data_IF_468482963044
#
_entry.id   IF_468482963044
#
_cell.length_a   1.000
_cell.length_b   1.000
_cell.length_c   1.000
_cell.angle_alpha   90.00
_cell.angle_beta   90.00
_cell.angle_gamma   90.00
#
_symmetry.space_group_name_H-M   'P 1'
#
loop_
_entity.id
_entity.type
_entity.pdbx_description
1 polymer ?
#
# COMPACT_ATOMS: atom_id res chain seq x y z
N UNK A 1 -8.59 3.55 11.57
CA UNK A 1 -9.21 2.08 12.15
C UNK A 1 -9.68 2.32 13.35
N UNK A 2 -10.67 1.92 13.55
CA UNK A 2 -11.25 1.64 14.92
C UNK A 2 -11.32 0.08 15.57
N UNK A 3 -11.84 0.17 16.90
CA UNK A 3 -11.93 -1.25 17.52
C UNK A 3 -12.99 -2.13 16.91
N UNK A 4 -12.43 -3.11 16.95
CA UNK A 4 -13.74 -3.86 15.63
C UNK A 4 -13.94 -3.95 14.69
N UNK A 5 -13.75 -3.10 14.03
CA UNK A 5 -13.60 -2.73 12.67
C UNK A 5 -13.49 -3.63 11.93
N UNK A 6 -13.85 -3.64 10.47
CA UNK A 6 -13.49 -4.42 9.20
C UNK A 6 -11.72 -5.14 8.84
N UNK A 7 -11.17 -3.61 9.14
CA UNK A 7 -9.72 -3.97 8.95
C UNK A 7 -9.14 -4.50 9.91
N UNK A 8 -9.38 -4.51 11.39
CA UNK A 8 -9.00 -5.44 12.40
C UNK A 8 -8.57 -6.52 11.71
N UNK A 9 -10.45 -7.01 11.84
CA UNK A 9 -10.54 -8.52 11.79
C UNK A 9 -9.60 -9.01 9.96
N UNK A 10 -9.67 -8.08 9.38
CA UNK A 10 -8.92 -8.28 8.24
C UNK A 10 -7.56 -8.98 8.33
N UNK A 11 -6.94 -8.10 8.69
CA UNK A 11 -5.71 -8.17 8.82
C UNK A 11 -4.89 -9.41 10.18
N UNK A 12 -6.03 -9.42 11.75
CA UNK A 12 -5.60 -10.18 12.78
C UNK A 12 -6.53 -11.35 12.47
N UNK A 13 -7.30 -11.62 11.96
CA UNK A 13 -8.53 -13.01 11.79
C UNK A 13 -8.14 -14.03 10.26
N UNK A 14 -8.65 -13.21 9.18
CA UNK A 14 -8.24 -13.64 7.74
C UNK A 14 -7.20 -13.84 7.44
N UNK A 15 -6.41 -12.15 6.99
CA UNK A 15 -5.02 -12.58 6.47
C UNK A 15 -3.90 -13.83 7.04
N UNK A 16 -3.74 -14.11 8.14
CA UNK A 16 -3.03 -14.95 8.63
C UNK A 16 -3.28 -16.02 8.57
N UNK A 17 -4.64 -16.71 8.33
CA UNK A 17 -5.22 -17.81 8.02
C UNK A 17 -5.61 -18.42 6.70
N UNK A 18 -5.26 -17.01 5.32
CA UNK A 18 -5.31 -17.53 4.21
C UNK A 18 -4.11 -18.23 4.22
N UNK A 19 -4.22 -19.43 2.83
CA UNK A 19 -3.18 -20.16 1.92
C UNK A 19 -2.16 -19.80 1.93
N UNK A 20 -0.72 -20.57 1.41
CA UNK A 20 0.02 -20.41 0.71
C UNK A 20 -0.31 -20.09 -1.08
N UNK A 21 -0.01 -19.24 -1.43
CA UNK A 21 0.10 -18.70 -2.75
C UNK A 21 -0.77 -17.58 -3.21
N UNK A 22 -1.51 -17.25 -1.72
CA UNK A 22 -2.80 -16.26 -1.82
C UNK A 22 -1.79 -14.78 -2.39
N UNK A 23 -2.74 -14.16 -2.98
CA UNK A 23 -2.02 -12.55 -3.22
C UNK A 23 -3.26 -11.51 -2.94
N UNK A 24 -2.60 -11.14 -1.73
CA UNK A 24 -3.71 -9.69 -1.02
C UNK A 24 -2.87 -8.29 -1.93
N UNK A 25 -4.26 -7.44 -2.35
CA UNK A 25 -4.07 -6.29 -2.57
C UNK A 25 -4.56 -5.57 -1.60
N UNK A 26 -3.87 -4.23 -1.15
CA UNK A 26 -4.22 -3.22 0.09
C UNK A 26 -4.20 -1.78 -0.80
N UNK A 27 -5.73 -1.27 -0.77
CA UNK A 27 -5.44 0.18 -0.88
C UNK A 27 -5.27 0.92 -0.40
N UNK A 28 -5.18 2.13 -0.49
CA UNK A 28 -4.39 3.45 -0.39
C UNK A 28 -3.56 3.57 0.82
N UNK A 29 -2.37 2.71 0.53
CA UNK A 29 -1.19 2.55 0.96
C UNK A 29 0.14 3.30 0.43
N UNK A 30 0.71 4.61 1.35
CA UNK A 30 1.91 5.34 0.18
C UNK A 30 3.18 4.38 1.09
N UNK A 31 3.20 3.76 1.96
CA UNK A 31 4.44 3.10 2.50
C UNK A 31 5.61 2.76 1.46
N UNK A 32 6.83 2.88 1.85
CA UNK A 32 7.63 3.38 3.21
C UNK A 32 7.34 4.99 3.71
N UNK A 33 6.33 5.44 2.72
CA UNK A 33 6.56 7.19 3.22
C UNK A 33 5.02 7.20 3.98
N UNK A 34 4.95 8.24 4.82
CA UNK A 34 3.92 8.77 5.68
C UNK A 34 2.52 8.93 4.86
N UNK A 35 1.54 8.99 5.03
CA UNK A 35 0.33 9.48 4.01
C UNK A 35 0.87 11.32 3.62
N UNK A 36 0.26 11.48 2.45
CA UNK A 36 0.52 12.92 2.04
C UNK A 36 0.17 13.88 2.51
N UNK A 37 0.65 15.12 3.43
CA UNK A 37 0.36 16.02 4.35
C UNK A 37 -0.70 16.64 3.94
N UNK A 38 -1.58 16.79 2.59
CA UNK A 38 -2.89 17.39 2.27
C UNK A 38 -3.65 16.77 2.70
N UNK A 39 -3.43 15.54 2.58
CA UNK A 39 -4.48 14.01 2.56
C UNK A 39 -5.14 14.64 4.57
N UNK A 40 -3.73 14.65 5.15
CA UNK A 40 -3.80 14.74 6.84
C UNK A 40 -4.16 15.90 7.34
N UNK A 41 -3.75 17.06 7.23
CA UNK A 41 -4.04 18.94 7.06
C UNK A 41 -4.77 19.47 6.53
N UNK A 42 -5.74 19.09 5.16
CA UNK A 42 -6.18 19.73 4.55
C UNK A 42 -7.73 18.83 4.41
N UNK A 43 -7.45 17.82 4.49
CA UNK A 43 -8.85 16.85 4.26
C UNK A 43 -9.12 16.21 5.37
N UNK A 44 -8.29 16.31 6.34
CA UNK A 44 -8.42 16.04 7.93
C UNK A 44 -8.69 13.98 7.94
N UNK A 45 -8.40 13.76 6.77
CA UNK A 45 -8.62 12.24 7.01
C UNK A 45 -6.85 11.51 7.66
N UNK A 46 -7.60 11.13 8.90
CA UNK A 46 -7.00 10.37 9.98
C UNK A 46 -6.77 8.96 9.84
N UNK A 47 -6.10 8.87 8.36
CA UNK A 47 -5.94 7.38 8.10
C UNK A 47 -4.96 6.87 8.70
N UNK A 48 -4.91 5.29 9.31
CA UNK A 48 -3.67 4.70 9.85
C UNK A 48 -3.31 3.10 9.54
N UNK A 49 -4.20 2.90 8.68
CA UNK A 49 -3.96 1.44 7.64
C UNK A 49 -2.70 0.94 7.49
N UNK A 50 -1.71 2.23 7.06
CA UNK A 50 -1.11 1.29 6.62
C UNK A 50 0.29 1.34 7.82
N UNK A 51 0.24 1.60 8.90
CA UNK A 51 1.05 1.49 10.09
C UNK A 51 0.52 0.01 10.49
N UNK A 52 -0.91 -0.19 10.50
CA UNK A 52 -1.02 -2.00 11.29
C UNK A 52 -0.56 -2.66 10.03
N UNK A 53 -0.54 -2.38 8.50
CA UNK A 53 -0.04 -3.42 7.74
C UNK A 53 1.45 -3.37 8.33
N UNK A 54 2.19 -2.27 8.14
CA UNK A 54 3.41 -2.36 8.80
C UNK A 54 3.97 -2.73 9.77
N UNK A 55 2.97 -2.98 11.01
CA UNK A 55 3.14 -3.85 11.87
C UNK A 55 2.63 -5.07 11.72
N UNK A 56 2.16 -5.51 11.12
CA UNK A 56 1.64 -7.53 10.65
C UNK A 56 2.70 -7.97 9.99
N UNK A 57 3.81 -7.11 9.09
CA UNK A 57 4.40 -7.23 8.25
C UNK A 57 6.26 -7.67 8.87
N UNK A 58 5.96 -6.97 9.96
CA UNK A 58 7.21 -6.70 11.03
C UNK A 58 7.16 -8.57 11.75
N UNK A 59 8.64 -8.88 11.53
CA UNK A 59 9.16 -10.02 11.72
C UNK A 59 7.73 -10.96 11.40
N UNK A 60 7.04 -10.92 10.26
CA UNK A 60 6.27 -11.58 9.41
C UNK A 60 6.94 -12.65 8.55
N UNK A 61 7.39 -13.68 8.65
CA UNK A 61 7.59 -14.88 7.55
C UNK A 61 6.78 -15.33 6.86
N UNK A 62 5.76 -15.16 7.06
CA UNK A 62 4.71 -16.13 5.69
C UNK A 62 3.77 -14.94 4.90
N UNK A 63 4.28 -13.71 4.97
CA UNK A 63 4.05 -12.91 3.87
C UNK A 63 5.20 -12.11 3.18
N UNK A 64 5.44 -12.16 2.13
CA UNK A 64 6.56 -11.39 0.86
C UNK A 64 5.84 -10.23 0.57
N UNK A 65 6.50 -8.96 0.37
CA UNK A 65 5.81 -8.04 -0.30
C UNK A 65 6.30 -8.17 -1.83
N UNK A 66 5.32 -7.86 -2.30
CA UNK A 66 5.38 -8.06 -4.19
C UNK A 66 5.76 -7.03 -5.08
N UNK A 67 4.96 -5.72 -4.25
CA UNK A 67 4.32 -4.10 -5.25
C UNK A 67 3.98 -3.38 -4.24
N UNK A 68 5.00 -2.31 -4.05
CA UNK A 68 4.54 -1.36 -3.36
C UNK A 68 4.65 -0.21 -4.28
N UNK A 69 3.50 0.07 -4.84
CA UNK A 69 3.81 1.78 -5.89
C UNK A 69 4.30 2.70 -5.91
N UNK A 70 3.99 3.49 -4.43
CA UNK A 70 4.33 4.01 -4.02
C UNK A 70 5.67 4.67 -4.00
N UNK A 71 6.40 3.39 -3.45
CA UNK A 71 8.01 2.92 -3.66
C UNK A 71 8.58 2.81 -4.96
N UNK A 72 8.02 2.59 -5.83
CA UNK A 72 8.25 2.27 -7.27
C UNK A 72 8.51 3.51 -7.92
N UNK A 73 7.51 4.57 -7.76
CA UNK A 73 7.03 5.91 -8.07
C UNK A 73 8.67 6.50 -7.61
N UNK A 74 8.46 6.32 -6.38
CA UNK A 74 10.14 7.40 -6.05
C UNK A 74 11.12 7.11 -6.55
N UNK A 75 11.69 5.81 -6.40
CA UNK A 75 12.67 5.21 -7.11
C UNK A 75 12.99 4.85 -8.35
N UNK A 76 11.70 4.14 -9.01
CA UNK A 76 12.15 3.79 -9.93
C UNK A 76 10.76 4.60 -11.26
N UNK A 77 10.61 5.93 -11.29
CA UNK A 77 9.78 6.43 -12.26
C UNK A 77 9.88 6.38 -13.16
N UNK A 78 10.61 6.50 -14.22
CA UNK A 78 10.98 6.43 -15.72
C UNK A 78 10.46 4.53 -15.75
N UNK A 79 10.81 3.39 -15.23
CA UNK A 79 10.34 2.30 -15.07
C UNK A 79 8.81 2.07 -15.40
N UNK A 80 8.27 2.72 -14.08
CA UNK A 80 6.74 3.25 -13.70
C UNK A 80 6.14 3.59 -15.28
N UNK A 81 6.43 4.91 -15.45
CA UNK A 81 6.32 5.75 -16.76
C UNK A 81 6.22 4.77 -18.10
N UNK A 82 7.36 3.68 -18.24
CA UNK A 82 7.33 2.90 -19.41
C UNK A 82 6.13 2.13 -19.60
N UNK A 83 5.88 1.21 -18.43
CA UNK A 83 4.99 0.36 -18.19
C UNK A 83 3.47 0.96 -17.81
N UNK A 84 3.32 1.96 -17.51
CA UNK A 84 2.04 2.40 -16.92
C UNK A 84 1.82 3.60 -17.85
N UNK A 85 1.52 3.87 -19.29
CA UNK A 85 1.41 5.28 -19.84
C UNK A 85 0.23 6.27 -19.56
N UNK A 86 -0.46 5.88 -18.72
CA UNK A 86 -1.59 6.77 -18.20
C UNK A 86 -0.85 7.73 -16.99
N UNK A 87 0.21 6.59 -16.38
CA UNK A 87 1.19 7.72 -15.14
C UNK A 87 1.97 8.76 -15.82
N UNK A 88 2.47 8.12 -16.93
CA UNK A 88 3.15 9.19 -17.82
C UNK A 88 2.99 10.33 -17.89
N UNK A 89 1.64 9.79 -18.78
CA UNK A 89 0.44 11.12 -18.86
C UNK A 89 0.40 12.56 -18.01
N UNK A 90 -0.02 11.66 -16.52
CA UNK A 90 -0.27 12.37 -15.38
C UNK A 90 0.79 13.45 -14.84
N UNK A 91 1.71 12.75 -15.27
CA UNK A 91 3.29 13.47 -14.72
C UNK A 91 3.47 14.40 -15.52
N UNK A 92 3.17 14.35 -17.07
CA UNK A 92 3.31 15.12 -18.11
C UNK A 92 2.24 16.78 -17.63
N UNK A 93 1.51 16.11 -17.08
CA UNK A 93 0.14 17.57 -16.94
C UNK A 93 0.50 18.27 -15.48
N UNK A 94 1.73 18.05 -14.54
CA UNK A 94 2.22 18.25 -13.40
C UNK A 94 1.35 17.65 -12.42
N UNK A 95 0.38 16.46 -12.32
CA UNK A 95 -0.13 16.00 -11.78
C UNK A 95 0.72 14.65 -10.71
N UNK A 96 0.67 15.05 -9.54
CA UNK A 96 1.52 13.61 -8.80
C UNK A 96 1.15 12.47 -8.60
N UNK A 97 1.63 11.59 -9.21
CA UNK A 97 1.15 10.10 -9.54
C UNK A 97 1.03 9.59 -8.07
N UNK A 98 -0.27 9.19 -7.61
CA UNK A 98 -0.27 9.09 -6.01
C UNK A 98 -0.22 6.82 -6.18
N UNK A 99 1.04 6.79 -5.73
CA UNK A 99 0.91 5.40 -5.79
C UNK A 99 0.13 4.81 -4.92
N UNK A 100 -1.07 4.31 -4.86
CA UNK A 100 -2.20 3.70 -3.58
C UNK A 100 -1.92 2.40 -3.19
N UNK A 101 -1.11 1.04 -4.39
CA UNK A 101 -1.42 0.13 -4.26
C UNK A 101 -0.31 -0.83 -3.86
N UNK A 102 -0.80 -1.69 -2.81
CA UNK A 102 0.39 -2.42 -2.02
C UNK A 102 0.12 -3.78 -2.45
N UNK A 103 0.81 -4.64 -2.91
CA UNK A 103 1.15 -6.16 -3.19
C UNK A 103 1.72 -7.30 -2.47
N UNK A 104 0.99 -8.23 -2.09
CA UNK A 104 1.60 -9.34 -1.30
C UNK A 104 1.83 -10.79 -1.19
N UNK A 105 2.25 -11.62 -1.11
CA UNK A 105 1.57 -13.05 -1.52
C UNK A 105 2.06 -14.01 0.21
N UNK A 106 1.16 -15.05 0.41
CA UNK A 106 1.50 -15.38 1.52
C UNK A 106 2.30 -17.04 1.12
N UNK A 107 3.76 -16.80 1.30
CA UNK A 107 4.48 -17.30 0.77
C UNK A 107 4.81 -18.80 1.88
N UNK A 108 3.98 -18.65 3.06
CA UNK A 108 4.18 -20.58 4.10
C UNK A 108 2.83 -20.61 4.60
#
# INVERSE_FOLDING_TARGET
IRPQGDVVTEYLQILPRLPKGVWAHIHDIATPMDYPTPLIVEQVKLWNEQYLLEAFLTHNRDWQIRWMMNHLLHTHPEAVQKKCPITAEAMQKGELPRGACFWMEKVS
#
